data_IF_569791809908
#
_entry.id   IF_569791809908
#
_cell.length_a   1.000
_cell.length_b   1.000
_cell.length_c   1.000
_cell.angle_alpha   90.00
_cell.angle_beta   90.00
_cell.angle_gamma   90.00
#
_symmetry.space_group_name_H-M   'P 1'
#
loop_
_entity.id
_entity.type
_entity.pdbx_description
1 polymer ?
#
# COMPACT_ATOMS: atom_id res chain seq x y z
N UNK A 1 7.87 15.73 -15.96
CA UNK A 1 7.21 15.61 -14.53
C UNK A 1 8.27 14.34 -13.87
N UNK A 2 8.96 14.77 -12.67
CA UNK A 2 9.90 13.38 -12.29
C UNK A 2 8.30 13.05 -11.91
N UNK A 3 8.43 11.07 -11.67
CA UNK A 3 7.74 10.88 -10.77
C UNK A 3 8.18 10.91 -9.19
N UNK A 4 7.45 11.34 -8.30
CA UNK A 4 7.62 11.11 -6.44
C UNK A 4 7.28 10.28 -6.06
N UNK A 5 7.87 8.94 -5.95
CA UNK A 5 7.77 7.40 -5.45
C UNK A 5 7.77 7.94 -3.97
N UNK A 6 8.43 8.68 -3.14
CA UNK A 6 7.72 8.91 -1.71
C UNK A 6 7.16 9.49 -1.31
N UNK A 7 6.24 10.62 -2.08
CA UNK A 7 4.49 11.16 -1.81
C UNK A 7 3.63 10.00 -2.24
N UNK A 8 3.68 9.20 -3.70
CA UNK A 8 3.21 7.89 -3.78
C UNK A 8 2.89 6.86 -2.65
N UNK A 9 3.89 6.95 -1.51
CA UNK A 9 4.41 6.14 -1.14
C UNK A 9 3.18 6.18 0.38
N UNK A 10 3.53 7.09 0.41
CA UNK A 10 2.82 8.17 1.75
C UNK A 10 1.29 8.27 1.37
N UNK A 11 0.90 8.64 0.38
CA UNK A 11 -0.41 8.68 0.07
C UNK A 11 -1.45 7.43 0.11
N UNK A 12 -0.15 6.51 -0.25
CA UNK A 12 -1.24 4.42 -0.49
C UNK A 12 -0.83 4.26 0.74
N UNK A 13 0.14 4.47 1.60
CA UNK A 13 -0.06 4.14 3.15
C UNK A 13 -1.22 4.81 3.60
N UNK A 14 -1.21 5.97 3.27
CA UNK A 14 -2.59 6.70 4.20
C UNK A 14 -3.75 6.23 3.51
N UNK A 15 -3.96 5.62 2.73
CA UNK A 15 -5.27 5.02 1.67
C UNK A 15 -5.36 3.49 2.49
N UNK A 16 -4.21 3.22 2.83
CA UNK A 16 -4.02 1.42 3.19
C UNK A 16 -4.76 1.62 4.67
N UNK A 17 -4.29 2.54 5.41
CA UNK A 17 -5.04 2.83 6.91
C UNK A 17 -6.11 2.94 7.10
N UNK A 18 -6.72 3.97 6.28
CA UNK A 18 -7.93 4.51 6.21
C UNK A 18 -9.05 3.06 5.85
N UNK A 19 -8.95 2.69 5.29
CA UNK A 19 -9.83 1.55 4.21
C UNK A 19 -9.62 0.28 5.83
N UNK A 20 -8.33 -0.01 5.89
CA UNK A 20 -8.57 -0.84 7.21
C UNK A 20 -9.16 -0.60 8.64
N UNK A 21 -9.10 0.94 8.76
CA UNK A 21 -9.67 1.30 9.88
C UNK A 21 -11.52 1.31 9.89
N UNK A 22 -11.80 1.86 8.51
CA UNK A 22 -13.46 1.54 8.20
C UNK A 22 -13.71 0.15 7.92
N UNK A 23 -13.20 -0.82 8.11
CA UNK A 23 -12.95 -2.31 8.12
C UNK A 23 -13.31 -3.06 9.50
N UNK A 24 -12.74 -1.99 10.19
CA UNK A 24 -12.30 -2.56 11.76
C UNK A 24 -11.57 -3.35 12.08
N UNK A 25 -10.45 -3.33 11.02
CA UNK A 25 -9.13 -4.69 10.96
C UNK A 25 -8.19 -3.81 11.90
N UNK A 26 -7.51 -5.06 12.96
CA UNK A 26 -6.45 -4.28 13.37
C UNK A 26 -4.84 -4.52 12.31
N UNK A 27 -4.09 -4.15 12.53
CA UNK A 27 -2.97 -4.18 11.51
C UNK A 27 -2.15 -5.87 11.22
N UNK A 28 -2.61 -6.69 12.33
CA UNK A 28 -2.29 -8.08 12.44
C UNK A 28 -3.15 -8.41 11.84
N UNK A 29 -4.51 -8.61 11.81
CA UNK A 29 -5.87 -9.19 11.18
C UNK A 29 -5.51 -8.89 9.26
N UNK A 30 -4.90 -7.70 9.29
CA UNK A 30 -4.96 -7.53 7.86
C UNK A 30 -3.37 -8.33 7.31
N UNK A 31 -2.44 -8.19 8.20
CA UNK A 31 -1.11 -9.12 7.85
C UNK A 31 -1.43 -10.41 7.26
N UNK A 32 -2.50 -10.95 8.11
CA UNK A 32 -2.67 -12.48 8.07
C UNK A 32 -3.41 -12.65 6.55
N UNK A 33 -4.24 -11.70 6.34
CA UNK A 33 -4.94 -11.31 5.00
C UNK A 33 -4.18 -11.13 3.80
N UNK A 34 -3.03 -10.26 4.06
CA UNK A 34 -2.05 -9.95 2.87
C UNK A 34 -1.13 -11.39 3.46
N UNK A 35 -1.22 -12.16 3.97
CA UNK A 35 0.10 -13.43 4.07
C UNK A 35 1.31 -12.49 4.20
N UNK A 36 1.69 -11.30 4.98
CA UNK A 36 2.91 -10.73 5.65
C UNK A 36 2.93 -10.59 6.84
N UNK A 37 3.92 -10.35 7.52
CA UNK A 37 4.20 -9.66 9.25
C UNK A 37 3.26 -8.55 9.25
N UNK A 38 2.95 -8.13 10.49
CA UNK A 38 2.23 -6.94 11.32
C UNK A 38 3.38 -5.92 11.02
N UNK A 39 4.63 -6.14 10.89
CA UNK A 39 5.21 -4.88 10.93
C UNK A 39 5.38 -4.71 9.20
N UNK A 40 5.33 -5.29 8.41
CA UNK A 40 5.08 -4.92 7.28
C UNK A 40 4.28 -4.33 6.61
N UNK A 41 2.51 -4.45 7.30
CA UNK A 41 2.20 -3.78 7.64
C UNK A 41 2.15 -2.55 7.70
N UNK A 42 2.69 -2.25 8.91
CA UNK A 42 2.42 -0.88 9.87
C UNK A 42 3.60 -0.21 8.80
N UNK A 43 4.79 -0.68 8.24
CA UNK A 43 5.95 -0.14 7.55
C UNK A 43 5.17 0.34 6.08
N UNK A 44 3.94 -0.42 5.80
CA UNK A 44 3.16 0.53 4.77
C UNK A 44 2.26 1.29 5.06
N UNK A 45 1.58 0.96 6.16
CA UNK A 45 0.96 2.52 6.33
C UNK A 45 1.63 3.82 6.82
N UNK A 46 2.81 3.60 6.87
CA UNK A 46 3.97 4.99 7.02
C UNK A 46 4.78 5.21 5.78
N UNK A 47 4.65 4.47 4.39
CA UNK A 47 4.85 5.08 3.65
C UNK A 47 6.14 4.84 3.43
N UNK A 48 6.98 3.82 4.08
CA UNK A 48 8.33 3.61 3.96
C UNK A 48 8.92 2.17 2.90
N UNK A 49 9.94 2.63 2.70
CA UNK A 49 10.84 1.82 1.65
C UNK A 49 11.14 0.56 1.66
N UNK A 50 10.88 0.47 2.46
CA UNK A 50 11.05 -1.03 3.03
C UNK A 50 10.03 -2.76 2.60
N UNK A 51 9.25 -1.78 2.44
CA UNK A 51 8.25 -3.80 1.92
C UNK A 51 8.28 -3.64 0.81
N UNK A 52 8.33 -5.45 0.08
CA UNK A 52 8.46 -5.32 -1.08
C UNK A 52 7.34 -4.98 -2.26
N UNK A 53 8.06 -4.55 -3.36
CA UNK A 53 6.80 -4.12 -3.95
C UNK A 53 5.33 -5.07 -3.90
N UNK A 54 6.02 -6.68 -3.91
CA UNK A 54 5.09 -7.53 -3.98
C UNK A 54 3.77 -7.52 -2.67
N UNK A 55 4.57 -7.02 -1.64
CA UNK A 55 3.47 -6.74 -0.53
C UNK A 55 2.45 -5.85 -0.56
N UNK A 56 3.29 -4.79 -0.75
CA UNK A 56 2.50 -3.72 -1.28
C UNK A 56 1.52 -3.61 -2.26
N UNK A 57 1.24 -4.42 -3.42
CA UNK A 57 0.35 -4.88 -4.63
C UNK A 57 -0.21 -5.85 -3.93
N UNK A 58 -0.04 -6.87 -2.99
CA UNK A 58 -0.93 -8.04 -2.32
C UNK A 58 -1.96 -6.82 -1.63
N UNK A 59 -1.65 -6.10 -0.54
CA UNK A 59 -2.02 -5.62 0.25
C UNK A 59 -3.16 -4.29 -0.38
N UNK A 60 -2.47 -3.96 -1.66
CA UNK A 60 -3.78 -3.45 -2.81
C UNK A 60 -5.09 -4.56 -3.05
N UNK A 61 -4.72 -5.48 -3.33
CA UNK A 61 -5.58 -6.32 -3.99
C UNK A 61 -6.79 -7.00 -3.26
N UNK A 62 -5.74 -7.26 -1.58
CA UNK A 62 -6.62 -7.48 -0.46
C UNK A 62 -7.54 -6.17 -0.12
N UNK A 63 -7.26 -5.28 -0.24
CA UNK A 63 -8.11 -4.29 0.00
C UNK A 63 -8.58 -3.65 -0.89
N UNK A 64 -8.75 -3.73 -1.99
CA UNK A 64 -9.35 -3.53 -3.25
C UNK A 64 -9.01 -2.11 -4.02
N UNK A 65 -7.64 -1.37 -3.40
CA UNK A 65 -7.11 -0.66 -3.94
C UNK A 65 -7.17 -0.64 -5.48
N UNK A 66 -7.57 0.18 -5.88
CA UNK A 66 -6.83 -0.07 -7.81
C UNK A 66 -5.50 1.15 -7.90
N UNK A 67 -4.23 -0.01 -8.65
CA UNK A 67 -3.43 1.16 -8.82
C UNK A 67 -3.25 1.47 -10.18
N UNK A 68 -2.82 2.19 -10.94
CA UNK A 68 -3.04 2.95 -12.33
C UNK A 68 -1.49 3.42 -12.53
N UNK A 69 -0.86 2.58 -13.78
CA UNK A 69 0.30 3.26 -13.99
C UNK A 69 -0.26 3.84 -15.06
N UNK A 70 -0.29 5.21 -15.48
CA UNK A 70 0.00 5.87 -16.79
C UNK A 70 1.20 6.38 -17.02
N UNK A 71 1.26 6.06 -18.41
CA UNK A 71 2.74 6.60 -19.33
C UNK A 71 2.69 7.84 -20.18
N UNK A 72 3.52 9.22 -20.63
CA UNK A 72 3.18 9.66 -21.74
C UNK A 72 3.44 8.91 -22.46
N UNK A 73 2.47 8.02 -23.19
CA UNK A 73 2.80 7.76 -24.98
C UNK A 73 3.48 8.67 -25.63
N UNK A 74 4.89 8.26 -25.05
CA UNK A 74 6.06 9.22 -26.10
C UNK A 74 5.86 9.05 -27.77
N UNK A 75 4.21 9.30 -28.32
CA UNK A 75 4.52 9.47 -30.37
C UNK A 75 5.47 10.32 -30.65
#
# INVERSE_FOLDING_TARGET
MAFHAEEFAQNFGQRVRRIRKEERLTQLELSYMVGVSDKTIRDIERGKPGPSFGSVLKTAEVLGIYLVVEGADHA
#
